data_IF_884795769988
#
_entry.id   IF_884795769988
#
_cell.length_a   1.000
_cell.length_b   1.000
_cell.length_c   1.000
_cell.angle_alpha   90.00
_cell.angle_beta   90.00
_cell.angle_gamma   90.00
#
_symmetry.space_group_name_H-M   'P 1'
#
loop_
_entity.id
_entity.type
_entity.pdbx_description
1 polymer ?
#
# COMPACT_ATOMS: atom_id res chain seq x y z
N UNK A 1 -11.92 19.89 20.43
CA UNK A 1 -13.13 19.65 19.29
C UNK A 1 -13.20 18.34 19.51
N UNK A 2 -12.82 17.73 18.33
CA UNK A 2 -13.13 16.44 18.04
C UNK A 2 -13.07 14.91 19.10
N UNK A 3 -12.30 15.52 20.22
CA UNK A 3 -11.92 14.22 20.82
C UNK A 3 -13.26 14.62 22.41
N UNK A 4 -13.63 15.95 22.28
CA UNK A 4 -14.52 16.62 23.23
C UNK A 4 -15.81 16.49 22.63
N UNK A 5 -16.29 16.22 21.47
CA UNK A 5 -17.40 16.19 20.90
C UNK A 5 -17.99 17.73 20.37
N UNK A 6 -16.90 18.84 20.87
CA UNK A 6 -17.06 19.97 20.82
C UNK A 6 -17.73 20.46 18.87
N UNK A 7 -19.11 20.89 18.56
CA UNK A 7 -19.64 21.22 17.10
C UNK A 7 -18.64 22.24 16.71
N UNK A 8 -18.24 22.99 17.18
CA UNK A 8 -17.31 24.66 16.88
C UNK A 8 -15.96 24.11 17.26
N UNK A 9 -14.66 25.03 16.20
CA UNK A 9 -13.65 25.08 17.06
C UNK A 9 -13.03 26.12 15.91
N UNK A 10 -12.48 27.47 17.18
CA UNK A 10 -11.95 28.47 16.40
C UNK A 10 -10.35 27.84 15.82
N UNK A 11 -9.65 28.00 14.65
CA UNK A 11 -8.61 27.88 13.87
C UNK A 11 -8.50 29.04 13.22
N UNK A 12 -7.31 29.59 13.05
CA UNK A 12 -6.80 30.90 12.31
C UNK A 12 -7.67 31.73 12.38
N UNK A 13 -8.37 32.36 14.33
CA UNK A 13 -8.86 33.31 14.54
C UNK A 13 -10.59 33.48 13.67
N UNK A 14 -10.99 32.49 12.95
CA UNK A 14 -12.29 31.48 12.47
C UNK A 14 -13.17 30.59 13.30
N UNK A 15 -14.39 31.05 13.74
CA UNK A 15 -15.09 29.70 14.56
C UNK A 15 -15.18 28.73 13.35
N UNK A 16 -15.21 28.02 13.15
CA UNK A 16 -15.55 26.64 12.24
C UNK A 16 -16.05 25.70 13.01
N UNK A 17 -17.36 24.91 11.98
CA UNK A 17 -18.14 24.28 12.43
C UNK A 17 -17.52 22.48 11.87
N UNK A 18 -17.45 22.09 13.33
CA UNK A 18 -16.21 20.37 13.37
C UNK A 18 -17.24 19.45 13.20
N UNK A 19 -17.58 18.47 12.37
CA UNK A 19 -18.09 17.25 12.37
C UNK A 19 -17.77 16.43 12.77
N UNK A 20 -18.50 15.86 13.60
CA UNK A 20 -18.00 14.49 14.56
C UNK A 20 -17.84 13.11 13.85
N UNK A 21 -17.69 13.18 12.44
CA UNK A 21 -17.56 12.01 11.97
C UNK A 21 -15.81 12.43 10.66
N UNK A 22 -15.38 13.52 11.09
CA UNK A 22 -13.85 14.13 10.45
C UNK A 22 -13.14 12.74 11.05
N UNK A 23 -11.98 12.94 10.46
CA UNK A 23 -10.64 11.97 10.73
C UNK A 23 -9.64 12.69 10.35
N UNK A 24 -8.46 12.53 10.80
CA UNK A 24 -6.68 12.94 10.33
C UNK A 24 -6.10 11.65 10.38
N UNK A 25 -5.56 11.41 9.03
CA UNK A 25 -4.31 10.51 8.99
C UNK A 25 -2.91 10.98 8.39
N UNK A 26 -2.27 10.29 8.37
CA UNK A 26 -0.79 10.73 7.55
C UNK A 26 -0.16 9.48 7.38
N UNK A 27 0.33 9.49 6.55
CA UNK A 27 0.88 8.13 6.06
C UNK A 27 2.64 9.02 5.65
N UNK A 28 3.46 8.46 6.49
CA UNK A 28 5.01 8.70 6.50
C UNK A 28 5.67 7.28 6.44
N UNK A 29 6.62 7.74 5.30
CA UNK A 29 7.54 6.40 4.97
C UNK A 29 8.87 7.14 5.68
N UNK A 30 9.43 5.97 6.37
CA UNK A 30 10.64 6.48 7.00
C UNK A 30 11.94 7.12 6.36
N UNK A 31 12.27 8.44 7.01
CA UNK A 31 13.19 9.43 6.24
C UNK A 31 14.71 7.97 6.42
N UNK A 32 15.13 7.26 5.85
CA UNK A 32 16.33 6.26 6.02
C UNK A 32 16.98 6.83 4.18
N UNK A 33 18.00 6.22 4.38
CA UNK A 33 19.58 6.43 4.02
C UNK A 33 18.71 6.18 2.14
N UNK A 34 17.95 5.91 1.60
CA UNK A 34 17.46 5.58 0.42
C UNK A 34 16.10 6.75 -0.22
N UNK A 35 15.57 7.20 0.81
CA UNK A 35 14.58 8.32 0.79
C UNK A 35 14.99 9.92 1.18
N UNK A 36 15.88 10.49 0.37
CA UNK A 36 16.72 11.74 1.28
C UNK A 36 15.13 12.88 1.05
N UNK A 37 15.87 14.19 1.28
CA UNK A 37 14.99 15.35 1.25
C UNK A 37 13.82 14.68 1.95
N UNK A 38 13.78 14.65 2.88
CA UNK A 38 12.19 14.42 4.02
C UNK A 38 12.90 14.93 5.33
N UNK A 39 11.66 15.94 5.74
CA UNK A 39 12.41 16.64 7.54
C UNK A 39 11.22 15.24 7.76
N UNK A 40 12.05 15.04 8.94
CA UNK A 40 11.50 14.58 10.43
C UNK A 40 10.34 15.33 10.41
N UNK A 41 9.05 14.34 10.98
CA UNK A 41 7.64 15.18 11.75
C UNK A 41 8.36 15.37 13.06
N UNK A 42 8.31 16.54 14.02
CA UNK A 42 8.65 17.05 15.23
C UNK A 42 7.76 15.99 16.61
N UNK A 43 8.74 15.55 16.93
CA UNK A 43 7.98 14.71 18.47
C UNK A 43 6.48 15.15 19.23
N UNK A 44 6.29 16.43 19.09
CA UNK A 44 5.59 16.74 19.85
C UNK A 44 3.79 16.37 18.38
N UNK A 45 4.43 16.75 17.32
CA UNK A 45 2.82 16.56 16.53
C UNK A 45 3.10 14.48 16.34
N UNK A 46 4.21 14.38 16.15
CA UNK A 46 4.04 12.51 16.18
C UNK A 46 2.94 12.04 17.48
N UNK A 47 3.13 12.68 19.16
CA UNK A 47 2.34 12.35 20.13
C UNK A 47 1.10 12.60 19.66
N UNK A 48 0.61 13.05 18.76
CA UNK A 48 -0.87 13.39 18.60
C UNK A 48 -1.54 12.29 17.19
N UNK A 49 -0.32 10.73 16.61
CA UNK A 49 -1.19 10.11 16.27
C UNK A 49 -0.47 8.44 16.54
N UNK A 50 -1.18 7.52 16.30
CA UNK A 50 -1.40 6.36 16.96
C UNK A 50 -0.67 5.87 15.58
N UNK A 51 0.64 5.10 16.07
CA UNK A 51 1.96 4.82 15.11
C UNK A 51 1.06 3.13 14.92
N UNK A 52 0.87 2.88 13.66
CA UNK A 52 0.72 1.72 13.02
C UNK A 52 1.93 1.12 12.43
N UNK A 53 2.23 0.04 12.30
CA UNK A 53 3.61 -0.68 11.77
C UNK A 53 3.03 -1.36 10.37
N UNK A 54 3.30 -0.74 9.16
CA UNK A 54 2.94 -1.49 7.87
C UNK A 54 4.11 -2.39 7.25
N UNK A 55 4.95 -2.71 7.62
CA UNK A 55 6.64 -2.99 7.13
C UNK A 55 6.50 -4.54 6.59
N UNK A 56 5.81 -5.44 6.56
CA UNK A 56 5.77 -6.59 5.53
C UNK A 56 3.98 -7.46 5.35
N UNK A 57 3.66 -6.88 4.06
CA UNK A 57 2.74 -7.26 3.36
C UNK A 57 2.89 -9.20 3.41
N UNK A 58 1.43 -9.57 3.69
CA UNK A 58 1.47 -11.11 3.23
C UNK A 58 1.04 -11.16 1.60
N UNK A 59 2.34 -11.35 1.08
CA UNK A 59 2.14 -11.37 -0.61
C UNK A 59 1.51 -12.10 -1.14
N UNK A 60 1.45 -13.60 -0.66
CA UNK A 60 0.81 -15.00 -1.07
C UNK A 60 -0.59 -14.14 -1.44
N UNK A 61 -1.16 -13.72 -0.15
CA UNK A 61 -2.77 -13.79 0.24
C UNK A 61 -3.04 -12.79 -0.80
N UNK A 62 -2.36 -11.44 -1.04
CA UNK A 62 -2.68 -10.36 -1.94
C UNK A 62 -3.08 -10.99 -3.18
N UNK A 63 -1.62 -11.95 -3.64
CA UNK A 63 -1.42 -12.22 -5.19
C UNK A 63 -3.11 -13.29 -5.62
N UNK A 64 -3.13 -14.31 -4.60
CA UNK A 64 -4.57 -15.15 -4.30
C UNK A 64 -5.36 -15.03 -4.71
N UNK A 65 -5.39 -13.32 -4.00
CA UNK A 65 -7.01 -12.72 -4.16
C UNK A 65 -7.34 -11.92 -5.21
N UNK A 66 -5.99 -11.60 -5.73
CA UNK A 66 -6.13 -10.65 -6.56
C UNK A 66 -6.39 -11.33 -8.18
N UNK A 67 -5.66 -12.60 -8.24
CA UNK A 67 -5.71 -13.83 -9.29
C UNK A 67 -7.19 -14.44 -9.60
N UNK A 68 -7.66 -14.21 -8.23
CA UNK A 68 -9.33 -15.00 -8.25
C UNK A 68 -10.02 -13.98 -8.55
N UNK A 69 -9.75 -12.80 -8.22
CA UNK A 69 -10.63 -11.70 -8.53
C UNK A 69 -10.89 -11.18 -10.38
N UNK A 70 -9.34 -11.65 -10.67
CA UNK A 70 -9.38 -11.51 -12.56
C UNK A 70 -9.89 -12.71 -12.68
N UNK A 71 -10.40 -13.96 -12.59
CA UNK A 71 -11.20 -14.90 -12.81
C UNK A 71 -9.83 -16.07 -12.86
N UNK A 72 -9.19 -16.13 -12.22
CA UNK A 72 -8.05 -17.10 -12.61
C UNK A 72 -8.53 -18.35 -11.72
N UNK A 73 -8.69 -19.88 -12.59
CA UNK A 73 -9.30 -21.06 -11.61
C UNK A 73 -8.19 -21.87 -10.83
N UNK A 74 -6.83 -21.50 -10.85
CA UNK A 74 -6.06 -22.05 -9.88
C UNK A 74 -5.01 -20.87 -9.00
N UNK A 75 -6.08 -19.92 -8.26
CA UNK A 75 -5.22 -18.86 -7.71
C UNK A 75 -4.25 -19.23 -6.63
N UNK A 76 -4.77 -20.28 -5.82
CA UNK A 76 -4.69 -20.84 -4.79
C UNK A 76 -3.07 -21.30 -5.35
N UNK A 77 -2.87 -22.32 -6.13
CA UNK A 77 -2.15 -22.67 -6.65
C UNK A 77 -0.79 -22.21 -7.07
N UNK A 78 -1.22 -20.89 -8.32
CA UNK A 78 0.07 -20.10 -8.49
C UNK A 78 0.58 -18.62 -7.97
N UNK A 79 -0.69 -18.65 -6.96
CA UNK A 79 0.03 -16.90 -5.94
C UNK A 79 1.45 -17.53 -5.51
N UNK A 80 1.76 -18.72 -5.12
CA UNK A 80 3.26 -19.13 -4.22
C UNK A 80 4.39 -19.17 -5.13
N UNK A 81 3.81 -19.28 -6.06
CA UNK A 81 5.49 -19.56 -7.19
C UNK A 81 5.04 -17.90 -7.70
N UNK A 82 4.44 -17.32 -7.92
CA UNK A 82 4.25 -15.89 -8.47
C UNK A 82 5.16 -14.70 -7.60
N UNK A 83 5.09 -15.35 -6.08
CA UNK A 83 5.95 -14.87 -5.02
C UNK A 83 7.19 -15.31 -5.15
N UNK A 84 7.06 -16.63 -5.03
CA UNK A 84 8.80 -17.18 -5.20
C UNK A 84 9.57 -16.83 -6.05
N UNK A 85 9.16 -16.33 -7.36
CA UNK A 85 9.90 -15.72 -8.72
C UNK A 85 10.10 -14.38 -8.31
N UNK A 86 9.38 -13.58 -7.40
CA UNK A 86 9.99 -11.97 -7.13
C UNK A 86 10.99 -12.13 -5.84
N UNK A 87 10.73 -13.22 -4.98
CA UNK A 87 11.62 -13.58 -4.07
C UNK A 87 12.98 -14.16 -4.63
N UNK A 88 13.07 -15.03 -5.41
CA UNK A 88 14.44 -15.73 -6.09
C UNK A 88 15.04 -14.46 -6.86
N UNK A 89 14.29 -13.77 -7.46
CA UNK A 89 14.77 -12.85 -8.91
C UNK A 89 15.85 -11.77 -7.36
N UNK A 90 14.87 -11.14 -6.74
CA UNK A 90 15.60 -10.19 -5.95
C UNK A 90 17.01 -10.69 -5.08
N UNK A 91 16.98 -12.26 -4.79
CA UNK A 91 18.04 -12.84 -4.40
C UNK A 91 18.98 -13.38 -4.80
N UNK A 92 18.98 -13.85 -6.46
CA UNK A 92 19.76 -14.05 -6.76
C UNK A 92 20.35 -13.32 -8.60
N UNK A 93 19.75 -12.23 -9.01
CA UNK A 93 19.89 -11.19 -9.40
C UNK A 93 20.74 -10.24 -9.82
N UNK A 94 21.43 -9.50 -10.20
CA UNK A 94 22.25 -8.26 -9.81
C UNK A 94 21.56 -7.08 -9.18
N UNK A 95 22.16 -6.38 -8.05
CA UNK A 95 21.39 -5.40 -7.18
C UNK A 95 21.84 -4.44 -8.01
N UNK A 96 21.01 -3.85 -9.11
CA UNK A 96 20.19 -2.98 -9.28
C UNK A 96 19.86 -2.11 -8.98
N UNK A 97 20.25 -0.48 -8.99
CA UNK A 97 19.48 0.34 -8.38
C UNK A 97 17.72 0.86 -8.57
N UNK A 98 17.56 0.17 -10.22
CA UNK A 98 16.26 0.50 -11.04
C UNK A 98 15.30 -0.76 -11.39
N UNK A 99 15.78 -1.66 -10.22
CA UNK A 99 14.99 -3.27 -10.12
C UNK A 99 14.27 -2.62 -8.79
N UNK A 100 12.70 -3.02 -8.57
CA UNK A 100 11.92 -3.22 -8.03
C UNK A 100 11.37 -4.21 -7.82
N UNK A 101 11.11 -5.07 -6.56
CA UNK A 101 10.99 -6.24 -6.47
C UNK A 101 9.49 -6.38 -5.56
N UNK A 102 9.13 -5.13 -5.21
CA UNK A 102 8.33 -4.68 -3.98
C UNK A 102 6.51 -5.07 -5.55
N UNK A 103 5.55 -4.43 -3.85
CA UNK A 103 3.91 -4.96 -4.40
C UNK A 103 3.19 -4.38 -5.31
N UNK A 104 4.19 -2.94 -5.80
CA UNK A 104 3.76 -2.11 -6.93
C UNK A 104 3.80 -3.19 -8.69
N UNK A 105 5.09 -3.46 -8.77
CA UNK A 105 5.07 -4.23 -9.84
C UNK A 105 4.17 -5.48 -9.84
N UNK A 106 4.35 -6.15 -8.65
CA UNK A 106 3.63 -7.28 -8.77
C UNK A 106 2.47 -7.52 -9.00
N UNK A 107 1.47 -6.42 -8.49
CA UNK A 107 0.22 -5.74 -8.74
C UNK A 107 0.17 -4.96 -10.29
N UNK A 108 1.02 -5.03 -11.10
CA UNK A 108 1.04 -4.54 -12.19
C UNK A 108 0.68 -6.06 -13.20
N UNK A 109 1.78 -6.63 -12.70
CA UNK A 109 2.18 -8.03 -13.67
C UNK A 109 0.63 -8.70 -13.10
N UNK A 110 -0.13 -8.39 -12.64
CA UNK A 110 -1.68 -9.65 -11.72
C UNK A 110 -2.83 -9.05 -12.91
N UNK A 111 -2.59 -7.44 -12.69
CA UNK A 111 -3.58 -7.10 -13.63
C UNK A 111 -3.12 -7.19 -14.95
N UNK A 112 -2.41 -7.36 -15.60
CA UNK A 112 -1.92 -7.28 -17.06
C UNK A 112 -2.29 -9.45 -17.23
N UNK A 113 -2.06 -9.83 -16.40
CA UNK A 113 -2.83 -11.32 -16.16
C UNK A 113 -4.41 -11.55 -16.48
N UNK A 114 -5.08 -10.31 -15.54
CA UNK A 114 -5.95 -10.94 -15.78
C UNK A 114 -6.75 -10.11 -17.43
N UNK A 115 -6.33 -9.34 -17.93
CA UNK A 115 -6.80 -8.54 -18.95
C UNK A 115 -6.15 -9.70 -19.91
N UNK A 116 -5.21 -10.49 -20.17
CA UNK A 116 -5.09 -11.37 -20.99
C UNK A 116 -5.81 -12.60 -20.71
N UNK A 117 -6.51 -13.02 -19.57
CA UNK A 117 -7.62 -13.93 -19.40
C UNK A 117 -8.89 -13.74 -19.88
N UNK A 118 -9.19 -12.27 -19.67
CA UNK A 118 -10.63 -11.56 -20.22
C UNK A 118 -10.31 -11.60 -21.92
N UNK A 119 -9.48 -10.90 -22.28
CA UNK A 119 -9.38 -11.39 -23.85
C UNK A 119 -9.79 -12.71 -24.30
N UNK A 120 -8.90 -13.69 -24.17
CA UNK A 120 -9.01 -14.75 -24.22
C UNK A 120 -10.34 -15.49 -23.61
N UNK A 121 -11.27 -14.90 -23.20
CA UNK A 121 -12.13 -15.67 -23.73
C UNK A 121 -13.37 -15.19 -23.87
N UNK A 122 -13.35 -13.78 -24.53
CA UNK A 122 -14.33 -13.30 -25.78
C UNK A 122 -13.60 -13.71 -26.89
N UNK A 123 -12.31 -14.06 -27.29
CA UNK A 123 -11.80 -14.76 -28.61
C UNK A 123 -12.17 -16.08 -28.75
N UNK A 124 -13.53 -17.27 -27.51
CA UNK A 124 -13.97 -18.29 -27.56
C UNK A 124 -15.18 -17.87 -27.83
#
# INVERSE_FOLDING_TARGET
ALKQGEPNCTLLGRLIDVSANSGIFVTLNPAGKGYGGRSKLPDNLKLLFRAVAMSVPNSELITETMLLSEGFQFARALAPKVVEVYKLSKQLLSPQQHYDWGLRPLKAVLRLGGALVQKLRKDK
#
